data_IF_255291917303
#
_entry.id   IF_255291917303
#
_cell.length_a   1.000
_cell.length_b   1.000
_cell.length_c   1.000
_cell.angle_alpha   90.00
_cell.angle_beta   90.00
_cell.angle_gamma   90.00
#
_symmetry.space_group_name_H-M   'P 1'
#
loop_
_entity.id
_entity.type
_entity.pdbx_description
1 polymer ?
#
# COMPACT_ATOMS: atom_id res chain seq x y z
N UNK A 1 -5.46 -6.36 11.46
CA UNK A 1 -6.15 -6.15 10.28
C UNK A 1 -6.42 -4.79 10.77
N UNK A 2 -5.30 -4.03 9.77
CA UNK A 2 -5.10 -2.70 9.49
C UNK A 2 -6.73 -1.90 8.92
N UNK A 3 -7.62 -1.21 9.60
CA UNK A 3 -9.12 -0.35 9.23
C UNK A 3 -8.20 0.71 9.07
N UNK A 4 -8.14 0.85 7.55
CA UNK A 4 -7.22 2.30 6.86
C UNK A 4 -8.54 2.68 5.90
N UNK A 5 -9.14 4.10 6.31
CA UNK A 5 -10.12 4.26 5.51
C UNK A 5 -9.52 5.48 4.54
N UNK A 6 -8.56 5.95 4.57
CA UNK A 6 -7.82 6.96 3.93
C UNK A 6 -6.43 6.92 3.85
N UNK A 7 -5.86 7.21 2.49
CA UNK A 7 -3.97 7.30 2.69
C UNK A 7 -4.16 8.89 2.03
N UNK A 8 -3.79 9.52 2.65
CA UNK A 8 -3.60 11.21 2.37
C UNK A 8 -2.38 11.00 3.08
N UNK A 9 -1.64 12.67 2.38
CA UNK A 9 -0.21 13.19 3.25
C UNK A 9 -0.45 13.21 4.57
N UNK A 10 -1.30 13.43 5.25
CA UNK A 10 -1.91 14.39 6.64
C UNK A 10 -1.57 12.42 7.25
N UNK A 11 -2.21 11.20 7.15
CA UNK A 11 -2.14 10.10 7.76
C UNK A 11 -0.99 9.24 7.42
N UNK A 12 -0.28 9.45 5.75
CA UNK A 12 0.63 8.16 5.14
C UNK A 12 1.47 7.84 6.07
N UNK A 13 2.07 8.84 6.93
CA UNK A 13 3.53 8.05 7.25
C UNK A 13 3.08 7.15 8.88
N UNK A 14 1.50 7.37 9.09
CA UNK A 14 1.05 6.57 10.69
C UNK A 14 0.92 5.30 9.83
N UNK A 15 0.24 5.44 8.80
CA UNK A 15 -0.10 3.91 7.61
C UNK A 15 1.08 3.51 7.77
N UNK A 16 1.46 3.96 6.78
CA UNK A 16 3.03 3.30 6.36
C UNK A 16 3.89 2.93 7.46
N UNK A 17 4.32 2.92 8.62
CA UNK A 17 4.29 2.86 9.85
C UNK A 17 3.78 1.63 10.23
N UNK A 18 2.59 1.47 10.62
CA UNK A 18 1.63 0.36 10.92
C UNK A 18 1.70 -0.48 9.42
N UNK A 19 1.66 -1.02 8.56
CA UNK A 19 1.85 -1.51 7.53
C UNK A 19 3.29 -2.16 7.23
N UNK A 20 4.52 -1.52 7.62
CA UNK A 20 5.86 -1.97 7.62
C UNK A 20 5.52 -3.04 9.22
N UNK A 21 5.38 -2.68 10.17
CA UNK A 21 4.91 -3.57 11.33
C UNK A 21 4.52 -5.07 11.04
N UNK A 22 3.21 -4.64 10.36
CA UNK A 22 2.47 -5.59 10.00
C UNK A 22 3.27 -6.79 9.05
N UNK A 23 4.06 -5.84 7.52
CA UNK A 23 4.81 -6.51 7.18
C UNK A 23 6.18 -7.84 7.39
N UNK A 24 6.99 -7.05 8.41
CA UNK A 24 7.78 -7.40 9.22
C UNK A 24 7.54 -8.70 10.16
N UNK A 25 6.22 -8.76 10.48
CA UNK A 25 5.16 -9.73 11.54
C UNK A 25 5.07 -10.60 10.62
N UNK A 26 4.86 -10.60 9.21
CA UNK A 26 4.59 -11.81 8.15
C UNK A 26 3.46 -11.57 7.63
N UNK A 27 3.18 -10.45 7.32
CA UNK A 27 1.74 -10.44 6.61
C UNK A 27 2.46 -10.05 5.18
N UNK A 28 1.49 -10.71 4.64
CA UNK A 28 1.99 -10.76 2.43
C UNK A 28 0.42 -9.63 2.15
N UNK A 29 -0.11 -9.92 2.39
CA UNK A 29 -0.98 -9.24 2.12
C UNK A 29 -1.97 -8.19 2.43
N UNK A 30 -2.36 -6.64 1.60
CA UNK A 30 -3.22 -6.10 2.72
C UNK A 30 -4.36 -5.59 1.73
N UNK A 31 -5.36 -5.56 2.30
CA UNK A 31 -7.14 -5.39 1.97
C UNK A 31 -7.24 -3.99 1.68
N UNK A 32 -7.16 -3.12 0.75
CA UNK A 32 -7.55 -1.62 0.43
C UNK A 32 -8.90 -1.49 0.54
N UNK A 33 -10.14 -2.40 0.06
CA UNK A 33 -11.34 -2.31 0.25
C UNK A 33 -12.05 -0.93 0.94
N UNK A 34 -11.22 -0.85 2.39
CA UNK A 34 -11.71 0.05 3.23
C UNK A 34 -11.09 1.19 2.96
N UNK A 35 -10.20 1.73 1.93
CA UNK A 35 -9.59 2.60 1.43
C UNK A 35 -10.49 3.63 0.33
N UNK A 36 -11.22 4.02 0.81
CA UNK A 36 -11.86 5.30 -0.20
C UNK A 36 -11.50 6.49 -0.51
N UNK A 37 -10.28 6.91 0.51
CA UNK A 37 -9.48 8.47 -0.37
C UNK A 37 -8.52 8.43 -0.25
N UNK A 38 -7.79 8.29 -1.45
CA UNK A 38 -6.19 8.48 -1.55
C UNK A 38 -5.73 9.67 -2.80
N UNK A 39 -4.53 10.13 -2.49
CA UNK A 39 -3.66 10.81 -2.82
C UNK A 39 -2.83 10.32 -3.17
N UNK A 40 -1.47 11.08 -3.91
CA UNK A 40 -0.25 10.75 -4.13
C UNK A 40 0.66 10.31 -2.96
N UNK A 41 0.29 10.50 -2.21
CA UNK A 41 0.98 9.84 -1.24
C UNK A 41 0.65 9.01 -0.54
N UNK A 42 0.04 7.71 -1.21
CA UNK A 42 -0.59 6.37 -1.11
C UNK A 42 0.21 5.39 -2.17
N UNK A 43 0.39 6.02 -3.37
CA UNK A 43 1.46 5.33 -4.04
C UNK A 43 2.49 5.23 -3.10
N UNK A 44 3.25 6.39 -2.64
CA UNK A 44 4.57 6.41 -1.97
C UNK A 44 4.39 5.27 -0.83
N UNK A 45 3.13 5.29 -0.40
CA UNK A 45 3.18 3.94 0.85
C UNK A 45 3.49 2.72 0.60
N UNK A 46 2.65 2.74 -0.54
CA UNK A 46 2.04 1.00 -1.31
C UNK A 46 3.71 0.51 -1.27
N UNK A 47 4.38 1.34 -2.49
CA UNK A 47 5.78 0.97 -2.65
C UNK A 47 7.05 1.05 -1.95
N UNK A 48 7.08 1.52 -0.43
CA UNK A 48 7.70 1.64 0.36
C UNK A 48 7.06 -0.05 1.39
N UNK A 49 5.93 -0.05 1.30
CA UNK A 49 5.70 -1.39 1.77
C UNK A 49 6.20 -2.44 0.69
N UNK A 50 5.83 -2.67 -0.18
CA UNK A 50 6.61 -3.31 -1.50
C UNK A 50 8.27 -3.95 -1.39
N UNK A 51 8.54 -2.70 -0.72
CA UNK A 51 9.78 -2.34 -0.65
C UNK A 51 10.66 -3.53 0.61
N UNK A 52 9.82 -3.11 1.36
CA UNK A 52 9.83 -3.30 3.17
C UNK A 52 9.93 -5.45 2.77
N UNK A 53 8.43 -5.39 2.13
CA UNK A 53 8.48 -7.20 1.88
C UNK A 53 9.21 -7.76 1.21
N UNK A 54 9.75 -7.22 0.64
CA UNK A 54 11.34 -7.81 -0.33
C UNK A 54 12.28 -7.97 0.36
N UNK A 55 12.68 -6.99 1.33
CA UNK A 55 13.89 -6.96 2.25
C UNK A 55 13.42 -8.08 3.60
N UNK A 56 12.37 -8.32 4.11
CA UNK A 56 12.02 -9.18 4.51
C UNK A 56 12.39 -11.12 4.19
N UNK A 57 12.43 -10.96 2.42
CA UNK A 57 12.44 -12.05 1.66
C UNK A 57 11.20 -12.33 0.97
N UNK A 58 10.21 -11.74 1.46
CA UNK A 58 8.84 -11.83 0.78
C UNK A 58 8.14 -10.94 -0.06
N UNK A 59 7.50 -11.49 -0.98
CA UNK A 59 6.00 -10.56 -1.18
C UNK A 59 5.39 -10.22 -1.11
N UNK A 60 4.50 -8.98 -1.36
CA UNK A 60 3.50 -8.60 -0.91
C UNK A 60 2.37 -8.44 -1.82
N UNK A 61 1.23 -8.65 -1.85
CA UNK A 61 -0.06 -8.68 -2.86
C UNK A 61 -1.12 -7.70 -2.19
N UNK A 62 -1.72 -6.92 -3.16
CA UNK A 62 -2.65 -6.45 -2.10
C UNK A 62 -3.94 -6.61 -3.20
N UNK A 63 -5.59 -6.50 -2.27
CA UNK A 63 -6.72 -6.84 -2.45
C UNK A 63 -7.40 -5.61 -2.30
N UNK A 64 -8.24 -5.46 -3.44
CA UNK A 64 -9.44 -5.12 -3.68
C UNK A 64 -8.86 -3.10 -3.53
N UNK A 65 -7.88 -3.32 -4.71
CA UNK A 65 -7.49 -1.54 -4.81
C UNK A 65 -8.26 -0.59 -5.37
N UNK A 66 -8.66 0.28 -5.38
CA UNK A 66 -9.99 1.50 -5.14
C UNK A 66 -9.13 2.24 -6.79
N UNK A 67 -10.02 2.08 -7.68
CA UNK A 67 -10.13 2.55 -8.72
C UNK A 67 -9.63 3.75 -9.16
N UNK A 68 -9.32 4.71 -8.30
CA UNK A 68 -8.55 6.05 -7.92
C UNK A 68 -6.88 5.70 -7.80
N UNK A 69 -6.56 4.50 -7.28
CA UNK A 69 -4.85 4.20 -6.37
C UNK A 69 -4.62 3.64 -7.54
N UNK A 70 -5.66 2.56 -8.52
CA UNK A 70 -4.95 2.09 -9.75
C UNK A 70 -4.38 3.35 -10.84
N UNK A 71 -5.44 3.95 -11.14
CA UNK A 71 -5.25 5.48 -12.04
C UNK A 71 -3.87 6.46 -11.59
N UNK A 72 -3.63 6.64 -10.18
CA UNK A 72 -2.64 7.13 -9.45
C UNK A 72 -0.83 6.12 -10.10
N UNK A 73 -1.24 4.79 -9.63
CA UNK A 73 -0.42 4.42 -10.13
C UNK A 73 0.20 4.06 -11.36
N UNK A 74 -0.91 3.98 -12.08
CA UNK A 74 -0.76 4.09 -13.65
C UNK A 74 0.32 5.61 -14.35
N UNK A 75 -0.30 6.71 -13.69
CA UNK A 75 0.21 8.31 -14.03
C UNK A 75 1.67 7.77 -13.73
N UNK A 76 2.28 7.30 -12.58
CA UNK A 76 3.05 7.40 -12.39
C UNK A 76 4.40 6.09 -12.67
N UNK A 77 3.47 5.14 -13.02
CA UNK A 77 4.82 3.99 -13.88
C UNK A 77 4.73 3.40 -13.26
N UNK A 78 4.14 2.96 -12.50
CA UNK A 78 4.26 1.97 -10.71
C UNK A 78 3.07 1.03 -11.19
N UNK A 79 2.36 0.61 -12.10
CA UNK A 79 1.53 0.05 -12.10
C UNK A 79 1.65 -1.97 -11.83
N UNK A 80 2.93 -1.85 -12.83
CA UNK A 80 3.62 -3.27 -12.61
C UNK A 80 4.11 -3.64 -11.01
N UNK A 81 4.30 -2.46 -10.36
CA UNK A 81 4.21 -2.93 -8.80
C UNK A 81 2.74 -3.26 -7.63
N UNK A 82 1.87 -3.12 -8.75
CA UNK A 82 0.53 -3.10 -7.45
C UNK A 82 0.29 -4.39 -8.54
N UNK A 83 0.67 -5.38 -9.32
CA UNK A 83 0.15 -6.44 -10.02
C UNK A 83 1.01 -7.68 -9.51
N UNK A 84 0.96 -7.83 -8.66
CA UNK A 84 1.64 -8.92 -7.96
C UNK A 84 0.96 -9.32 -7.35
#
# INVERSE_FOLDING_TARGET
>A
MLAVESITFQNARAVLEQGCAAIRGGEREIDLRAVHTADSSAVAVLLAWQRTARKVGGTLSYRNIPAGLHSLAHVYGVDVLLAA
#
